data_IF_641039784015
#
_entry.id   IF_641039784015
#
_cell.length_a   1.000
_cell.length_b   1.000
_cell.length_c   1.000
_cell.angle_alpha   90.00
_cell.angle_beta   90.00
_cell.angle_gamma   90.00
#
_symmetry.space_group_name_H-M   'P 1'
#
loop_
_entity.id
_entity.type
_entity.pdbx_description
1 polymer ?
#
# COMPACT_ATOMS: atom_id res chain seq x y z
N UNK A 1 10.86 18.61 -8.62
CA UNK A 1 9.92 18.01 -8.29
C UNK A 1 10.38 17.24 -6.63
N UNK A 2 10.04 17.44 -6.42
CA UNK A 2 11.15 16.35 -4.73
C UNK A 2 9.36 15.63 -4.45
N UNK A 3 9.04 14.15 -4.87
CA UNK A 3 8.32 13.23 -4.33
C UNK A 3 8.86 13.17 -2.75
N UNK A 4 9.33 13.77 -2.01
CA UNK A 4 9.68 13.78 -0.71
C UNK A 4 8.75 13.06 0.14
N UNK A 5 8.00 13.33 0.49
CA UNK A 5 6.40 12.72 1.14
C UNK A 5 6.08 11.78 0.00
N UNK A 6 5.98 10.84 0.88
CA UNK A 6 5.74 9.32 0.54
C UNK A 6 4.58 8.86 2.02
N UNK A 7 3.27 8.65 1.65
CA UNK A 7 2.50 7.63 2.45
C UNK A 7 2.20 6.20 1.94
N UNK A 8 2.95 5.43 2.76
CA UNK A 8 2.55 3.67 2.46
C UNK A 8 2.07 2.92 3.15
N UNK A 9 1.33 2.11 2.91
CA UNK A 9 0.91 1.06 3.09
C UNK A 9 1.15 -0.39 2.83
N UNK A 10 1.07 -0.99 3.89
CA UNK A 10 2.24 -2.75 3.53
C UNK A 10 3.18 -2.50 4.05
N UNK A 11 3.91 -1.65 4.78
CA UNK A 11 4.84 -1.31 4.91
C UNK A 11 5.31 -2.18 5.96
N UNK A 12 5.26 -3.34 6.34
CA UNK A 12 5.92 -4.61 7.28
C UNK A 12 5.71 -5.83 6.08
N UNK A 13 5.26 -5.77 4.94
CA UNK A 13 5.46 -7.09 4.03
C UNK A 13 6.88 -7.02 2.85
N UNK A 14 6.90 -8.07 2.39
CA UNK A 14 8.12 -8.31 2.16
C UNK A 14 8.39 -7.03 1.03
N UNK A 15 7.44 -6.66 0.09
CA UNK A 15 7.66 -5.69 -1.01
C UNK A 15 7.77 -4.07 0.17
N UNK A 16 7.22 -4.31 0.90
CA UNK A 16 7.07 -2.29 1.98
C UNK A 16 8.13 -2.02 2.24
N UNK A 17 8.76 -2.84 3.08
CA UNK A 17 10.37 -2.97 3.79
C UNK A 17 11.04 -2.37 2.77
N UNK A 18 11.43 -3.02 1.50
CA UNK A 18 12.37 -2.98 0.57
C UNK A 18 12.19 -1.44 0.05
N UNK A 19 10.69 -0.87 -0.69
CA UNK A 19 10.56 -0.18 -0.90
C UNK A 19 10.68 1.03 0.06
N UNK A 20 10.75 1.25 1.68
CA UNK A 20 11.03 1.79 2.16
C UNK A 20 12.22 2.24 2.56
N UNK A 21 12.81 1.09 2.34
CA UNK A 21 14.53 1.75 2.52
C UNK A 21 15.18 2.33 1.52
N UNK A 22 14.37 1.84 0.07
CA UNK A 22 15.04 2.65 -0.60
C UNK A 22 14.31 4.04 -0.69
N UNK A 23 13.52 4.47 -0.63
CA UNK A 23 13.30 5.37 -0.46
C UNK A 23 13.61 6.81 0.36
N UNK A 24 14.04 6.09 1.91
CA UNK A 24 14.50 6.70 2.68
C UNK A 24 16.26 6.72 2.44
N UNK A 25 16.58 6.04 1.51
CA UNK A 25 18.16 6.19 1.37
C UNK A 25 18.54 6.97 0.44
N UNK A 26 17.22 7.08 -0.19
CA UNK A 26 17.44 8.34 -1.35
C UNK A 26 16.58 9.85 -1.10
N UNK A 27 17.09 10.50 -0.05
CA UNK A 27 16.43 10.98 0.98
C UNK A 27 15.16 11.30 0.74
N UNK A 28 13.83 10.79 0.78
CA UNK A 28 12.63 10.98 0.53
C UNK A 28 11.53 10.48 1.65
N UNK A 29 11.03 11.50 2.49
CA UNK A 29 10.27 11.46 3.76
C UNK A 29 9.07 10.22 3.79
N UNK A 30 9.17 8.96 4.33
CA UNK A 30 8.30 8.05 4.44
C UNK A 30 7.01 8.10 5.62
N UNK A 31 6.18 8.47 5.58
CA UNK A 31 5.00 8.02 6.28
C UNK A 31 4.48 6.74 6.07
N UNK A 32 4.74 5.89 7.03
CA UNK A 32 3.74 4.22 6.95
C UNK A 32 2.60 4.00 7.88
N UNK A 33 1.90 3.21 7.41
CA UNK A 33 0.27 2.93 7.95
C UNK A 33 0.63 2.04 8.49
N UNK A 34 0.81 2.10 10.24
CA UNK A 34 1.03 1.02 11.06
C UNK A 34 -0.84 0.43 11.47
N UNK A 35 -0.24 -0.97 12.32
CA UNK A 35 -2.14 -1.69 12.79
C UNK A 35 -1.36 -2.39 14.54
N UNK A 36 -0.32 -1.75 14.30
CA UNK A 36 0.07 -2.33 15.88
C UNK A 36 1.60 -1.63 16.40
N UNK A 37 2.23 -1.88 17.73
CA UNK A 37 3.27 -1.26 17.93
C UNK A 37 4.53 -1.88 17.66
N UNK A 38 4.35 -3.06 17.34
CA UNK A 38 5.26 -3.88 16.79
C UNK A 38 5.43 -3.43 15.96
N UNK A 39 4.53 -3.62 14.89
CA UNK A 39 4.56 -2.57 13.24
C UNK A 39 5.34 -1.37 13.09
N UNK A 40 4.72 -0.27 14.35
CA UNK A 40 5.02 0.73 14.36
C UNK A 40 6.61 0.91 15.00
N UNK A 41 7.69 0.09 15.81
CA UNK A 41 8.82 -0.06 15.94
C UNK A 41 9.18 -0.66 14.82
N UNK A 42 9.15 -1.38 14.19
CA UNK A 42 9.55 -1.70 12.72
C UNK A 42 9.84 -1.00 11.92
N UNK A 43 8.61 -0.31 11.59
CA UNK A 43 8.39 0.91 10.80
C UNK A 43 9.79 2.15 10.63
N UNK A 44 9.81 2.15 12.35
CA UNK A 44 10.57 3.39 12.72
C UNK A 44 12.06 3.04 12.52
N UNK A 45 12.29 1.49 12.97
CA UNK A 45 13.95 1.26 12.32
C UNK A 45 13.92 1.05 10.87
N UNK A 46 13.34 0.82 10.58
CA UNK A 46 13.74 1.23 9.18
C UNK A 46 13.75 3.02 8.55
N UNK A 47 13.72 3.65 9.38
CA UNK A 47 13.80 5.19 8.87
C UNK A 47 12.70 5.67 8.35
N UNK A 48 11.54 5.45 8.90
CA UNK A 48 10.02 5.87 7.79
C UNK A 48 9.42 6.16 9.19
N UNK A 49 8.25 7.06 9.39
CA UNK A 49 7.34 8.00 10.57
C UNK A 49 6.00 6.76 10.58
N UNK A 50 6.07 5.83 12.08
CA UNK A 50 4.47 5.09 12.05
C UNK A 50 3.34 6.14 11.95
N UNK A 51 2.45 5.89 11.42
CA UNK A 51 1.15 5.89 11.67
C UNK A 51 0.11 5.13 12.09
N UNK A 52 -0.43 5.52 13.30
CA UNK A 52 -2.19 4.43 14.00
C UNK A 52 -2.94 4.94 12.94
N UNK A 53 -3.37 4.33 12.14
CA UNK A 53 -5.00 4.91 11.69
C UNK A 53 -5.52 3.27 11.17
N UNK A 54 -6.83 3.39 10.59
CA UNK A 54 -7.73 2.63 10.40
C UNK A 54 -7.84 2.62 8.68
N UNK A 55 -7.07 1.54 7.51
CA UNK A 55 -7.21 1.71 6.06
C UNK A 55 -8.47 1.68 5.90
N UNK A 56 -9.65 1.67 6.99
CA UNK A 56 -10.77 1.30 6.03
C UNK A 56 -11.74 2.96 6.73
N UNK A 57 -10.74 3.77 7.29
CA UNK A 57 -11.23 4.79 7.48
C UNK A 57 -10.89 5.80 6.97
N UNK A 58 -11.72 6.64 5.67
CA UNK A 58 -11.35 7.74 5.08
C UNK A 58 -10.93 9.07 5.88
N UNK A 59 -11.70 9.26 7.01
CA UNK A 59 -11.25 10.12 8.05
C UNK A 59 -9.71 10.53 8.61
N UNK A 60 -10.02 9.21 9.27
CA UNK A 60 -8.54 8.84 9.97
C UNK A 60 -7.63 8.99 8.66
N UNK A 61 -7.48 8.69 7.05
CA UNK A 61 -6.66 8.60 6.65
C UNK A 61 -6.39 9.76 5.97
N UNK A 62 -7.59 10.61 5.27
CA UNK A 62 -7.50 12.26 5.45
C UNK A 62 -6.20 12.71 6.35
N UNK A 63 -6.88 12.64 7.28
CA UNK A 63 -5.83 13.17 8.68
C UNK A 63 -4.25 12.70 8.56
N UNK A 64 -4.18 11.72 8.29
CA UNK A 64 -2.77 11.08 8.00
C UNK A 64 -1.79 11.45 6.88
N UNK A 65 -2.37 11.43 5.94
CA UNK A 65 -2.26 12.07 4.53
C UNK A 65 -2.11 13.43 4.04
N UNK A 66 -2.27 14.35 5.34
CA UNK A 66 -1.65 15.54 4.72
C UNK A 66 -0.28 16.17 5.07
N UNK A 67 0.04 16.77 4.08
CA UNK A 67 1.31 17.28 3.14
C UNK A 67 1.81 15.56 2.19
N UNK A 68 1.47 14.73 2.17
CA UNK A 68 1.89 14.01 1.46
C UNK A 68 2.04 14.17 0.07
N UNK A 69 2.86 14.02 -1.03
CA UNK A 69 2.92 13.83 -2.36
C UNK A 69 2.56 12.62 -3.39
N UNK A 70 2.84 11.44 -2.51
CA UNK A 70 2.44 10.02 -3.36
C UNK A 70 2.31 9.42 -2.27
N UNK A 71 0.64 8.08 -2.41
CA UNK A 71 0.40 7.45 -1.67
C UNK A 71 0.93 6.05 -2.75
N UNK A 72 1.51 5.52 -1.70
CA UNK A 72 1.80 3.68 -2.33
C UNK A 72 0.95 3.01 -1.39
N UNK A 73 -0.28 1.75 -1.80
CA UNK A 73 -0.91 1.38 -1.26
C UNK A 73 -0.48 -0.26 -1.85
N UNK A 74 0.44 -1.19 -0.83
CA UNK A 74 1.24 -1.91 -0.89
C UNK A 74 0.53 -3.04 -0.13
N UNK A 75 -0.17 -2.62 0.61
CA UNK A 75 -0.88 -3.79 2.09
C UNK A 75 -1.44 -5.01 1.22
N UNK A 76 -1.84 -6.04 1.70
CA UNK A 76 -1.98 -7.17 0.98
C UNK A 76 -2.63 -8.08 2.01
N UNK A 77 -3.46 -9.30 2.18
CA UNK A 77 -3.60 -9.86 2.71
C UNK A 77 -3.41 -11.33 2.19
N UNK A 78 -2.48 -11.79 1.44
CA UNK A 78 -2.54 -13.19 0.47
C UNK A 78 -2.73 -14.38 1.80
N UNK A 79 -3.51 -15.23 1.00
CA UNK A 79 -3.88 -16.28 2.38
C UNK A 79 -2.58 -17.30 2.49
N UNK A 80 -1.97 -17.64 3.46
CA UNK A 80 -1.24 -18.54 3.60
C UNK A 80 -1.20 -19.83 3.37
N UNK A 81 -2.31 -20.41 3.49
CA UNK A 81 -2.81 -21.58 2.54
C UNK A 81 -1.22 -22.06 1.34
N UNK A 82 -1.07 -23.30 1.34
CA UNK A 82 -0.74 -23.58 0.54
C UNK A 82 -1.36 -23.51 -0.78
N UNK A 83 -2.43 -24.00 -1.05
CA UNK A 83 -3.23 -23.98 -1.76
C UNK A 83 -4.90 -23.16 -1.58
N UNK A 84 -4.98 -21.81 -1.58
CA UNK A 84 -6.55 -20.85 -1.26
C UNK A 84 -7.44 -21.37 -2.25
N UNK A 85 -7.98 -21.97 -2.21
CA UNK A 85 -8.80 -22.34 -3.14
C UNK A 85 -10.86 -22.23 -2.31
N UNK A 86 -10.69 -21.13 -1.85
CA UNK A 86 -12.64 -21.04 -1.01
C UNK A 86 -12.25 -19.06 -1.40
N UNK A 87 -13.32 -18.74 -1.97
CA UNK A 87 -14.05 -16.90 -2.28
C UNK A 87 -13.18 -16.28 -0.81
N UNK A 88 -13.87 -17.16 0.43
CA UNK A 88 -13.64 -16.43 1.75
C UNK A 88 -12.24 -16.46 2.21
N UNK A 89 -11.47 -17.41 1.66
CA UNK A 89 -9.58 -17.21 1.66
C UNK A 89 -9.25 -15.65 1.31
N UNK A 90 -9.56 -15.28 0.35
CA UNK A 90 -9.39 -13.97 -0.21
C UNK A 90 -10.06 -12.62 0.49
N UNK A 91 -11.49 -13.06 1.12
CA UNK A 91 -11.85 -12.10 1.30
C UNK A 91 -11.56 -10.75 2.15
N UNK A 92 -10.11 -10.71 3.02
CA UNK A 92 -9.77 -9.33 3.09
C UNK A 92 -8.69 -8.81 2.38
N UNK A 93 -8.10 -9.55 1.92
CA UNK A 93 -7.10 -9.10 0.53
C UNK A 93 -8.05 -8.72 -0.15
N UNK A 94 -9.20 -8.87 -0.35
CA UNK A 94 -9.96 -8.13 -1.47
C UNK A 94 -10.96 -6.99 -0.91
N UNK A 95 -10.65 -6.93 0.80
CA UNK A 95 -11.52 -5.55 1.02
C UNK A 95 -10.24 -4.91 1.31
N UNK A 96 -8.99 -4.94 1.60
CA UNK A 96 -7.87 -4.56 1.35
C UNK A 96 -7.86 -3.62 0.21
N UNK A 97 -8.53 -4.06 -1.18
CA UNK A 97 -7.75 -3.52 -2.52
C UNK A 97 -9.00 -2.77 -2.69
N UNK A 98 -10.17 -3.08 -2.61
CA UNK A 98 -11.44 -2.41 -2.89
C UNK A 98 -11.59 -1.61 -1.87
N UNK A 99 -11.99 -1.61 -0.87
CA UNK A 99 -12.30 -0.41 0.35
C UNK A 99 -11.10 0.14 0.74
N UNK A 100 -10.12 -0.26 0.50
CA UNK A 100 -8.59 0.21 1.35
C UNK A 100 -8.37 1.39 0.49
N UNK A 101 -8.38 1.34 -1.33
CA UNK A 101 -8.38 1.69 -2.29
C UNK A 101 -9.29 2.89 -2.71
N UNK A 102 -10.83 2.53 -2.17
CA UNK A 102 -11.16 4.03 -1.97
C UNK A 102 -11.21 4.66 -0.95
N UNK A 103 -10.86 4.21 0.30
CA UNK A 103 -10.90 5.13 1.34
C UNK A 103 -9.14 5.80 0.75
N UNK A 104 -8.54 5.51 0.24
CA UNK A 104 -7.00 6.02 0.11
C UNK A 104 -7.43 7.71 -1.05
N UNK A 105 -8.00 7.10 -1.97
CA UNK A 105 -8.71 7.85 -3.51
C UNK A 105 -9.61 8.81 -2.38
N UNK A 106 -10.37 8.92 -1.10
CA UNK A 106 -11.19 9.81 -0.92
C UNK A 106 -10.16 10.88 -0.13
N UNK A 107 -9.07 10.50 0.90
CA UNK A 107 -7.99 10.97 1.17
C UNK A 107 -7.38 11.74 0.24
N UNK A 108 -6.81 10.86 -0.64
CA UNK A 108 -5.88 11.71 -1.77
C UNK A 108 -6.69 13.23 -2.25
N UNK A 109 -8.13 12.84 -2.84
CA UNK A 109 -8.48 13.70 -3.14
C UNK A 109 -9.10 15.17 -2.37
N UNK A 110 -8.85 14.91 -1.14
CA UNK A 110 -9.70 15.73 0.21
C UNK A 110 -8.15 16.68 0.21
N UNK A 111 -6.84 15.76 0.39
CA UNK A 111 -5.52 16.40 0.36
C UNK A 111 -5.16 17.10 -1.49
N UNK A 112 -5.94 16.69 -2.28
CA UNK A 112 -5.19 17.04 -2.99
C UNK A 112 -3.73 16.38 -3.66
N UNK A 113 -3.71 15.30 -3.45
CA UNK A 113 -2.67 14.37 -3.82
C UNK A 113 -3.11 14.27 -5.08
N UNK A 114 -1.80 13.89 -5.86
CA UNK A 114 -2.20 13.77 -7.25
C UNK A 114 -1.60 12.05 -8.17
N UNK A 115 -1.01 11.08 -7.10
CA UNK A 115 -0.50 10.06 -7.18
C UNK A 115 -0.52 8.85 -6.61
N UNK A 116 -1.51 8.30 -6.73
CA UNK A 116 -1.58 6.86 -6.11
C UNK A 116 -1.23 5.95 -6.66
N UNK A 117 0.05 4.87 -6.03
CA UNK A 117 0.92 3.91 -6.50
C UNK A 117 0.10 2.92 -6.36
N UNK A 118 -0.49 1.65 -6.88
CA UNK A 118 -0.86 0.69 -6.06
C UNK A 118 -0.29 -0.61 -7.91
N UNK A 119 0.32 -1.30 -6.95
CA UNK A 119 1.16 -3.25 -7.64
C UNK A 119 -0.60 -3.77 -8.15
N UNK A 120 0.03 -3.96 -8.99
CA UNK A 120 -1.48 -5.36 -9.96
C UNK A 120 -0.73 -6.89 -9.83
N UNK A 121 -1.52 -7.35 -10.70
CA UNK A 121 -1.52 -9.60 -10.46
C UNK A 121 -1.31 -9.66 -12.12
N UNK A 122 -0.23 -10.23 -12.36
CA UNK A 122 -0.57 -10.91 -13.73
C UNK A 122 -1.59 -11.62 -14.18
N UNK A 123 -1.97 -11.97 -12.92
CA UNK A 123 -3.15 -12.73 -12.82
C UNK A 123 -4.57 -12.06 -13.88
N UNK A 124 -4.47 -11.28 -13.82
CA UNK A 124 -5.44 -10.02 -14.82
C UNK A 124 -5.27 -10.52 -15.64
N UNK A 125 -4.24 -10.98 -16.65
CA UNK A 125 -3.86 -11.12 -17.94
C UNK A 125 -4.96 -12.95 -18.28
N UNK A 126 -4.96 -13.71 -17.43
CA UNK A 126 -5.86 -14.91 -17.57
C UNK A 126 -4.40 -16.08 -18.29
N UNK A 127 -4.72 -17.36 -18.71
CA UNK A 127 -4.19 -17.87 -19.37
C UNK A 127 -3.23 -17.51 -20.81
N UNK A 128 -2.64 -16.72 -21.41
CA UNK A 128 -1.77 -16.39 -22.46
C UNK A 128 -1.42 -17.96 -23.33
N UNK A 129 -1.15 -18.52 -22.55
CA UNK A 129 -0.24 -19.94 -23.33
C UNK A 129 1.40 -19.99 -23.85
N UNK A 130 1.61 -19.41 -23.10
CA UNK A 130 3.12 -18.59 -23.43
C UNK A 130 3.45 -17.58 -23.86
N UNK A 131 2.45 -16.81 -24.41
CA UNK A 131 2.30 -15.05 -25.04
C UNK A 131 3.09 -14.50 -23.92
N UNK A 132 3.86 -13.04 -24.58
CA UNK A 132 4.21 -12.22 -23.74
C UNK A 132 3.58 -11.28 -23.62
N UNK A 133 2.83 -10.94 -22.40
CA UNK A 133 1.81 -9.74 -22.08
C UNK A 133 2.36 -8.31 -21.62
N UNK A 134 1.79 -7.38 -22.29
CA UNK A 134 2.61 -5.53 -21.86
C UNK A 134 1.01 -4.78 -21.39
N UNK A 135 1.34 -3.73 -21.06
CA UNK A 135 0.08 -2.70 -20.78
C UNK A 135 -0.92 -2.80 -21.64
N UNK A 136 -1.13 -3.41 -23.01
CA UNK A 136 -2.06 -3.21 -24.16
C UNK A 136 -2.46 -4.18 -23.87
N UNK A 137 -2.15 -5.49 -23.13
CA UNK A 137 -2.80 -6.76 -23.33
C UNK A 137 -4.11 -6.89 -22.31
#
# INVERSE_FOLDING_TARGET
>A
MTMDNVFITGATGGLGRRVIKYLVNNGSAVTALSRSEGNSKLIWDLGARPVMADLFSSEELTECTKGIGVIMHLATSIPRKAIPNKPSDWQMNDRIRIEGTKTLLKAARSNQIKYLIQPSITYVYGNRHGETVNSES
#
